data_IF_450958218626
#
_entry.id   IF_450958218626
#
_cell.length_a   1.000
_cell.length_b   1.000
_cell.length_c   1.000
_cell.angle_alpha   90.00
_cell.angle_beta   90.00
_cell.angle_gamma   90.00
#
_symmetry.space_group_name_H-M   'P 1'
#
loop_
_entity.id
_entity.type
_entity.pdbx_description
1 polymer ?
#
# COMPACT_ATOMS: atom_id res chain seq x y z
N UNK A 1 16.94 -29.30 -16.11
CA UNK A 1 16.06 -28.67 -17.06
C UNK A 1 17.41 -27.47 -16.39
N UNK A 2 17.83 -27.11 -17.66
CA UNK A 2 18.81 -25.28 -17.30
C UNK A 2 17.77 -24.24 -16.92
N UNK A 3 17.91 -23.29 -15.91
CA UNK A 3 17.42 -22.43 -15.63
C UNK A 3 18.07 -21.48 -17.02
N UNK A 4 17.92 -20.99 -17.77
CA UNK A 4 18.45 -19.79 -18.32
C UNK A 4 18.81 -18.55 -17.23
N UNK A 5 19.87 -17.95 -16.68
CA UNK A 5 19.47 -17.12 -15.93
C UNK A 5 19.27 -16.19 -16.90
N UNK A 6 18.48 -15.07 -16.73
CA UNK A 6 18.02 -14.02 -17.69
C UNK A 6 18.94 -12.90 -17.29
N UNK A 7 19.57 -12.51 -17.91
CA UNK A 7 20.93 -11.26 -17.66
C UNK A 7 19.75 -10.21 -17.49
N UNK A 8 19.32 -9.57 -16.62
CA UNK A 8 19.44 -8.53 -16.08
C UNK A 8 20.35 -6.84 -16.18
N UNK A 9 19.52 -5.98 -17.17
CA UNK A 9 20.39 -4.70 -17.63
C UNK A 9 19.51 -3.85 -16.61
N UNK A 10 20.61 -2.97 -15.95
CA UNK A 10 20.52 -1.73 -14.94
C UNK A 10 20.21 -0.59 -15.80
N UNK A 11 19.48 -0.10 -15.46
CA UNK A 11 19.05 1.43 -16.09
C UNK A 11 19.13 2.71 -14.89
N UNK A 12 18.96 4.16 -15.21
CA UNK A 12 18.72 4.69 -14.59
C UNK A 12 18.00 5.36 -14.77
N UNK A 13 16.66 6.08 -14.39
CA UNK A 13 15.22 7.10 -14.88
C UNK A 13 15.54 8.21 -13.91
N UNK A 14 15.32 9.16 -14.69
CA UNK A 14 14.81 10.50 -14.17
C UNK A 14 13.62 10.93 -14.47
N UNK A 15 13.00 11.17 -13.27
CA UNK A 15 11.19 11.37 -13.24
C UNK A 15 11.35 13.06 -13.17
N UNK A 16 10.41 13.41 -13.53
CA UNK A 16 9.60 14.89 -13.73
C UNK A 16 8.76 15.08 -13.16
N UNK A 17 7.77 15.78 -12.58
CA UNK A 17 6.38 16.46 -13.09
C UNK A 17 6.05 18.08 -12.43
N UNK A 18 5.07 18.68 -12.69
CA UNK A 18 4.94 19.89 -12.94
C UNK A 18 3.78 20.48 -12.88
N UNK A 19 3.08 19.50 -12.53
CA UNK A 19 1.69 19.86 -13.04
C UNK A 19 0.73 19.26 -11.67
N UNK A 20 -0.46 19.42 -11.17
CA UNK A 20 -1.25 19.31 -10.35
C UNK A 20 -0.77 17.79 -9.83
N UNK A 21 -1.06 17.89 -8.42
CA UNK A 21 -0.32 16.23 -7.86
C UNK A 21 0.86 15.43 -7.98
N UNK A 22 1.80 16.57 -8.36
CA UNK A 22 3.23 15.78 -8.80
C UNK A 22 4.17 15.07 -8.39
N UNK A 23 3.66 15.02 -6.25
CA UNK A 23 4.25 13.62 -5.96
C UNK A 23 3.42 12.49 -6.07
N UNK A 24 1.70 12.47 -6.51
CA UNK A 24 0.93 11.48 -6.73
C UNK A 24 2.15 10.89 -8.43
N UNK A 25 1.73 12.01 -9.19
CA UNK A 25 2.22 10.89 -10.74
C UNK A 25 3.64 10.48 -10.19
N UNK A 26 4.82 11.01 -9.81
CA UNK A 26 5.92 10.26 -9.47
C UNK A 26 5.69 9.40 -8.86
N UNK A 27 4.97 9.09 -7.32
CA UNK A 27 4.96 7.94 -6.86
C UNK A 27 4.05 6.66 -7.86
N UNK A 28 3.00 6.99 -8.54
CA UNK A 28 2.40 5.88 -8.91
C UNK A 28 3.01 5.51 -10.60
N UNK A 29 4.20 6.08 -10.68
CA UNK A 29 4.42 5.73 -11.63
C UNK A 29 5.50 4.67 -11.22
N UNK A 30 6.68 4.93 -10.42
CA UNK A 30 7.22 4.13 -9.41
C UNK A 30 6.50 2.69 -9.40
N UNK A 31 5.60 3.26 -8.96
CA UNK A 31 5.38 1.52 -8.65
C UNK A 31 4.60 0.79 -9.55
N UNK A 32 3.91 1.65 -10.86
CA UNK A 32 3.83 1.33 -11.93
C UNK A 32 5.11 0.68 -12.53
N UNK A 33 6.06 1.20 -12.31
CA UNK A 33 7.04 0.54 -13.04
C UNK A 33 7.21 -0.87 -12.54
N UNK A 34 7.37 -0.83 -11.40
CA UNK A 34 7.87 -2.03 -10.55
C UNK A 34 6.46 -3.28 -10.54
N UNK A 35 5.03 -3.12 -11.22
CA UNK A 35 4.54 -3.98 -11.25
C UNK A 35 4.68 -4.49 -12.92
N UNK A 36 5.30 -3.95 -14.19
CA UNK A 36 5.37 -4.67 -15.08
C UNK A 36 7.14 -5.11 -15.22
N UNK A 37 7.28 -5.81 -14.31
CA UNK A 37 8.21 -6.71 -14.23
C UNK A 37 9.39 -6.18 -14.32
N UNK A 38 9.85 -4.51 -14.00
CA UNK A 38 10.60 -3.79 -13.84
C UNK A 38 11.14 -3.68 -12.17
N UNK A 39 12.26 -3.78 -11.94
CA UNK A 39 12.65 -4.18 -10.52
C UNK A 39 13.53 -2.86 -10.27
N UNK A 40 12.38 -1.55 -9.46
CA UNK A 40 12.70 -0.87 -9.13
C UNK A 40 13.91 -1.27 -7.77
N UNK A 41 14.99 -0.28 -8.14
CA UNK A 41 15.59 -0.98 -6.73
C UNK A 41 16.38 0.04 -5.40
N UNK A 42 16.09 1.27 -6.40
CA UNK A 42 16.35 2.34 -5.13
C UNK A 42 16.02 3.83 -6.04
N UNK A 43 15.19 4.39 -5.04
CA UNK A 43 14.77 5.92 -5.36
C UNK A 43 15.44 6.78 -4.67
N UNK A 44 15.85 8.16 -5.22
CA UNK A 44 16.57 9.26 -4.62
C UNK A 44 15.72 10.01 -3.88
N UNK A 45 16.03 11.19 -2.81
CA UNK A 45 15.21 12.01 -2.61
C UNK A 45 14.21 13.03 -3.68
N UNK A 46 13.20 13.18 -3.37
CA UNK A 46 12.35 14.31 -4.20
C UNK A 46 12.64 15.88 -3.85
N UNK A 47 13.07 16.28 -4.72
CA UNK A 47 13.61 17.71 -4.94
C UNK A 47 12.63 18.84 -5.88
N UNK A 48 12.62 19.62 -5.38
CA UNK A 48 12.05 20.64 -6.22
C UNK A 48 13.20 21.63 -6.79
N UNK A 49 12.74 22.33 -8.20
CA UNK A 49 13.55 23.24 -8.35
C UNK A 49 12.58 24.32 -9.25
N UNK A 50 12.58 25.41 -9.75
CA UNK A 50 11.82 25.95 -11.07
C UNK A 50 11.72 25.40 -12.52
N UNK A 51 11.14 25.48 -13.11
CA UNK A 51 10.88 25.20 -14.66
C UNK A 51 12.24 25.93 -15.34
N UNK A 52 12.86 25.16 -15.93
CA UNK A 52 14.34 25.52 -16.92
C UNK A 52 13.95 25.70 -18.29
N UNK A 53 14.19 26.84 -18.90
CA UNK A 53 14.21 27.09 -20.38
C UNK A 53 12.73 27.74 -20.53
N UNK A 54 11.74 27.61 -19.97
CA UNK A 54 10.37 28.38 -19.96
C UNK A 54 9.71 28.82 -19.30
N UNK A 55 8.74 29.48 -19.27
CA UNK A 55 7.86 30.00 -18.09
C UNK A 55 6.70 28.84 -17.87
N UNK A 56 6.85 28.25 -16.35
CA UNK A 56 5.72 27.47 -15.69
C UNK A 56 6.03 26.97 -14.31
N UNK A 57 5.29 25.77 -13.78
CA UNK A 57 5.06 25.58 -12.44
C UNK A 57 6.76 25.34 -11.97
N UNK A 58 6.86 25.23 -10.94
CA UNK A 58 8.16 24.40 -9.99
C UNK A 58 7.68 22.54 -10.51
N UNK A 59 9.16 21.93 -10.61
CA UNK A 59 9.25 20.54 -10.84
C UNK A 59 9.32 20.03 -9.21
N UNK A 60 8.93 18.57 -9.65
CA UNK A 60 9.37 17.62 -8.88
C UNK A 60 10.19 16.67 -9.51
N UNK A 61 11.66 16.43 -9.09
CA UNK A 61 12.21 15.58 -9.92
C UNK A 61 13.23 14.53 -9.02
N UNK A 62 13.14 13.58 -9.32
CA UNK A 62 13.30 12.27 -8.47
C UNK A 62 14.62 11.02 -9.62
N UNK A 63 15.40 10.78 -9.16
CA UNK A 63 15.74 9.79 -9.94
C UNK A 63 15.95 8.21 -9.42
N UNK A 64 15.68 6.94 -10.08
CA UNK A 64 15.41 5.59 -9.64
C UNK A 64 16.44 4.65 -10.23
N UNK A 65 16.35 3.43 -10.02
CA UNK A 65 17.59 2.43 -10.77
C UNK A 65 16.78 1.70 -10.79
N UNK A 66 16.71 0.98 -11.94
CA UNK A 66 15.76 -0.40 -12.08
C UNK A 66 16.46 -1.59 -12.73
N UNK A 67 16.41 -2.60 -12.75
CA UNK A 67 16.55 -4.07 -12.78
C UNK A 67 15.61 -4.63 -14.22
N UNK A 68 15.85 -4.98 -14.96
CA UNK A 68 14.92 -5.22 -15.83
C UNK A 68 15.52 -6.25 -17.10
N UNK A 69 15.03 -7.20 -17.53
CA UNK A 69 15.62 -7.95 -18.77
C UNK A 69 15.22 -7.50 -19.97
N UNK A 70 14.42 -5.98 -20.15
CA UNK A 70 13.84 -5.13 -21.10
C UNK A 70 15.03 -4.29 -21.68
N UNK A 71 15.39 -4.45 -23.18
CA UNK A 71 15.90 -3.45 -24.22
C UNK A 71 16.44 -2.17 -23.60
N UNK A 72 16.57 -1.60 -24.18
CA UNK A 72 16.56 0.33 -23.79
C UNK A 72 15.52 0.96 -24.32
N UNK A 73 15.01 0.31 -25.77
CA UNK A 73 14.07 0.46 -26.68
C UNK A 73 12.36 0.14 -26.41
N UNK A 74 12.62 -1.35 -25.54
CA UNK A 74 11.50 -1.76 -24.75
C UNK A 74 11.08 -0.72 -23.88
N UNK A 75 12.08 -0.48 -22.84
CA UNK A 75 11.67 0.43 -21.68
C UNK A 75 11.47 1.39 -22.16
N UNK A 76 11.88 2.31 -22.96
CA UNK A 76 11.57 3.77 -23.74
C UNK A 76 10.12 3.57 -23.61
N UNK A 77 9.57 2.83 -24.78
CA UNK A 77 8.48 2.00 -24.93
C UNK A 77 7.35 2.32 -23.65
N UNK A 78 7.67 1.15 -22.24
CA UNK A 78 6.84 1.37 -21.51
C UNK A 78 7.09 2.71 -20.63
N UNK A 79 8.13 3.54 -20.60
CA UNK A 79 8.33 5.16 -19.78
C UNK A 79 7.10 5.85 -20.92
N UNK A 80 7.23 5.91 -22.12
CA UNK A 80 6.03 6.33 -23.22
C UNK A 80 4.83 6.18 -22.73
N UNK A 81 4.36 4.69 -22.40
CA UNK A 81 3.13 4.35 -22.46
C UNK A 81 2.60 5.40 -20.66
N UNK A 82 3.81 4.69 -20.09
CA UNK A 82 3.58 5.46 -18.56
C UNK A 82 3.03 7.10 -18.72
N UNK A 83 3.67 7.85 -19.33
CA UNK A 83 3.70 9.16 -19.47
C UNK A 83 1.99 9.66 -20.04
N UNK A 84 1.82 8.71 -20.83
CA UNK A 84 0.54 8.80 -21.61
C UNK A 84 -0.52 8.67 -21.22
N UNK A 85 -0.36 7.36 -20.18
CA UNK A 85 -1.53 7.03 -18.90
C UNK A 85 -1.42 7.94 -17.93
N UNK A 86 -0.98 8.76 -17.46
CA UNK A 86 -0.49 9.65 -16.55
C UNK A 86 -1.09 11.17 -17.16
N UNK A 87 -1.92 11.36 -18.19
CA UNK A 87 -1.90 12.76 -18.93
C UNK A 87 -1.24 13.34 -20.01
N UNK A 88 -0.07 12.88 -20.01
CA UNK A 88 0.80 13.66 -21.41
C UNK A 88 0.41 13.83 -22.26
N UNK A 89 0.03 14.74 -22.90
CA UNK A 89 -0.59 15.35 -24.21
C UNK A 89 1.07 15.38 -24.70
N UNK A 90 1.34 14.52 -25.66
CA UNK A 90 2.33 15.38 -26.92
C UNK A 90 1.13 15.46 -28.13
N UNK A 91 1.85 17.04 -28.74
CA UNK A 91 1.14 17.91 -29.20
C UNK A 91 2.20 17.79 -30.47
N UNK A 92 2.01 17.84 -31.49
CA UNK A 92 2.68 17.81 -32.86
C UNK A 92 3.69 18.82 -33.29
N UNK A 93 3.91 20.20 -32.20
CA UNK A 93 3.71 21.31 -32.42
C UNK A 93 5.67 21.06 -32.29
N UNK A 94 6.29 22.13 -32.96
CA UNK A 94 7.88 21.85 -32.74
C UNK A 94 8.11 22.72 -30.97
N UNK A 95 8.81 21.99 -30.56
CA UNK A 95 9.59 21.75 -29.24
C UNK A 95 9.72 22.74 -28.12
N UNK A 96 8.21 23.29 -28.01
CA UNK A 96 7.93 24.35 -26.83
C UNK A 96 8.04 23.41 -25.26
N UNK A 97 9.31 24.00 -24.74
CA UNK A 97 8.52 22.99 -23.25
C UNK A 97 7.37 23.78 -22.55
N UNK A 98 6.61 22.76 -21.88
CA UNK A 98 5.15 22.74 -21.48
C UNK A 98 5.07 22.08 -19.86
N UNK A 99 4.50 22.76 -19.26
CA UNK A 99 4.07 22.03 -17.83
C UNK A 99 3.46 20.22 -18.44
N UNK A 100 3.40 19.12 -17.44
CA UNK A 100 3.54 17.90 -17.53
C UNK A 100 3.44 17.45 -16.33
N UNK A 101 2.41 16.27 -16.37
CA UNK A 101 2.15 15.68 -15.17
C UNK A 101 3.35 14.52 -14.62
N UNK A 102 3.67 14.21 -15.86
CA UNK A 102 4.86 13.18 -15.92
C UNK A 102 5.93 13.16 -16.80
N UNK A 103 6.97 13.10 -16.68
CA UNK A 103 8.35 12.86 -17.48
C UNK A 103 9.15 12.09 -17.14
N UNK A 104 9.82 10.90 -17.87
CA UNK A 104 10.14 10.13 -17.60
C UNK A 104 11.35 9.67 -18.62
N UNK A 105 12.88 10.46 -18.47
CA UNK A 105 14.27 10.36 -18.77
C UNK A 105 14.86 9.14 -18.80
N UNK A 106 15.21 8.29 -19.79
CA UNK A 106 16.99 7.11 -19.67
C UNK A 106 17.87 8.16 -19.61
N UNK A 107 18.27 7.73 -18.30
CA UNK A 107 19.52 8.59 -18.12
C UNK A 107 20.78 7.54 -18.52
N UNK A 108 20.77 6.84 -17.77
CA UNK A 108 22.10 5.51 -17.97
C UNK A 108 21.43 4.22 -18.44
N UNK A 109 22.18 3.40 -19.22
CA UNK A 109 21.93 2.03 -19.20
C UNK A 109 22.85 1.40 -19.16
N UNK A 110 23.12 -0.02 -19.85
CA UNK A 110 24.18 -0.98 -19.84
C UNK A 110 24.83 -0.53 -21.02
N UNK A 111 24.80 -0.42 -22.08
CA UNK A 111 25.66 0.30 -23.36
C UNK A 111 24.74 1.38 -23.38
N UNK A 112 26.23 2.31 -24.18
CA UNK A 112 26.43 3.26 -24.95
C UNK A 112 25.32 3.20 -26.25
N UNK A 113 24.14 4.23 -26.77
CA UNK A 113 23.20 4.26 -27.55
C UNK A 113 23.37 5.84 -28.47
N UNK A 114 23.14 5.71 -29.26
CA UNK A 114 23.19 7.02 -30.42
C UNK A 114 22.63 6.80 -31.53
N UNK A 115 21.01 6.58 -31.59
CA UNK A 115 20.07 6.79 -32.42
C UNK A 115 19.15 7.64 -32.55
N UNK A 116 18.23 7.40 -33.92
CA UNK A 116 17.59 9.23 -33.50
C UNK A 116 16.36 9.05 -32.66
N UNK A 117 16.19 8.20 -31.98
CA UNK A 117 14.78 8.25 -30.84
C UNK A 117 15.47 8.21 -29.69
N UNK A 118 16.78 7.44 -29.56
CA UNK A 118 17.45 7.39 -28.35
C UNK A 118 18.97 7.53 -28.20
N UNK A 119 19.19 8.32 -27.45
CA UNK A 119 20.65 8.78 -26.80
C UNK A 119 20.95 8.24 -25.57
N UNK A 120 22.00 6.97 -25.07
CA UNK A 120 22.00 7.41 -24.02
C UNK A 120 23.97 6.76 -23.76
N UNK A 121 24.64 7.49 -22.75
CA UNK A 121 24.09 8.56 -21.63
C UNK A 121 22.73 9.35 -22.01
N UNK A 122 21.59 10.08 -20.98
CA UNK A 122 20.95 10.82 -21.52
C UNK A 122 21.72 12.13 -22.22
N UNK A 123 21.61 12.82 -23.42
CA UNK A 123 22.88 13.97 -23.93
C UNK A 123 22.75 15.20 -23.31
N UNK A 124 22.01 15.62 -22.07
CA UNK A 124 21.67 16.50 -21.55
C UNK A 124 21.54 16.59 -20.25
N UNK A 125 21.75 15.50 -19.53
CA UNK A 125 21.65 15.48 -18.21
C UNK A 125 23.15 15.57 -17.40
N UNK A 126 24.32 16.05 -17.84
CA UNK A 126 25.62 16.52 -17.65
C UNK A 126 25.17 18.03 -17.55
N UNK A 127 24.38 18.63 -18.26
CA UNK A 127 24.22 20.24 -17.60
C UNK A 127 22.84 19.97 -16.68
N UNK A 128 22.44 19.42 -16.46
CA UNK A 128 21.47 19.56 -15.35
C UNK A 128 21.49 19.10 -13.68
N UNK A 129 21.64 19.57 -12.64
CA UNK A 129 22.13 19.49 -11.58
C UNK A 129 20.81 18.76 -10.94
N UNK A 130 19.38 19.34 -10.99
CA UNK A 130 17.98 18.68 -10.73
C UNK A 130 18.03 17.08 -10.94
N UNK A 131 19.04 16.80 -12.44
CA UNK A 131 19.27 15.76 -12.78
C UNK A 131 20.32 14.61 -12.18
N UNK A 132 21.39 15.71 -12.07
CA UNK A 132 22.93 14.77 -11.49
C UNK A 132 22.92 14.67 -9.94
N UNK A 133 22.42 15.30 -8.94
CA UNK A 133 22.04 15.23 -7.72
C UNK A 133 21.07 13.88 -7.16
N UNK A 134 20.13 14.08 -7.74
CA UNK A 134 19.17 12.69 -7.29
C UNK A 134 19.86 10.89 -8.36
N UNK A 135 20.56 11.55 -9.39
CA UNK A 135 21.80 9.52 -10.23
C UNK A 135 22.57 9.99 -9.05
N UNK A 136 23.19 10.88 -8.80
CA UNK A 136 23.94 10.23 -7.34
C UNK A 136 24.14 9.87 -6.19
N UNK A 137 22.46 10.14 -5.41
CA UNK A 137 22.67 9.49 -4.57
C UNK A 137 21.60 8.33 -4.67
N UNK A 138 21.50 7.68 -5.73
CA UNK A 138 20.64 6.51 -6.52
C UNK A 138 22.46 5.63 -6.46
N UNK A 139 22.89 6.39 -7.40
CA UNK A 139 24.29 5.23 -7.78
C UNK A 139 25.29 4.75 -6.30
N UNK A 140 24.86 5.61 -5.43
CA UNK A 140 25.71 5.80 -4.44
C UNK A 140 25.04 5.00 -2.99
N UNK A 141 23.75 4.58 -3.00
CA UNK A 141 22.46 4.08 -2.13
C UNK A 141 23.08 2.42 -3.06
N UNK A 142 23.18 2.34 -3.90
CA UNK A 142 23.49 1.03 -4.71
C UNK A 142 25.20 0.54 -4.82
N UNK A 143 26.16 1.49 -4.17
CA UNK A 143 27.89 1.18 -4.26
C UNK A 143 27.83 1.35 -5.92
N UNK A 144 26.93 1.68 -7.08
CA UNK A 144 27.80 1.78 -8.00
C UNK A 144 29.22 2.60 -8.21
N UNK A 145 30.52 2.37 -7.75
CA UNK A 145 31.12 2.78 -7.70
C UNK A 145 31.77 3.44 -9.31
N UNK A 146 31.58 2.89 -10.40
CA UNK A 146 31.87 3.12 -11.62
C UNK A 146 30.83 4.33 -12.18
N UNK A 147 29.55 4.29 -12.20
CA UNK A 147 28.91 5.87 -12.14
C UNK A 147 28.99 7.03 -11.28
N UNK A 148 28.93 6.74 -10.16
CA UNK A 148 29.27 7.28 -9.06
C UNK A 148 30.18 8.23 -9.28
N UNK A 149 31.95 7.53 -9.55
CA UNK A 149 32.86 8.79 -9.74
C UNK A 149 32.71 9.34 -11.29
N UNK A 150 32.16 9.19 -12.09
CA UNK A 150 32.00 9.51 -13.34
C UNK A 150 30.59 10.69 -12.93
N UNK A 151 29.96 10.59 -12.32
CA UNK A 151 28.49 11.41 -11.93
C UNK A 151 29.14 12.44 -10.85
N UNK A 152 30.19 12.11 -9.96
CA UNK A 152 31.01 13.35 -9.51
C UNK A 152 31.22 13.81 -10.03
N UNK A 153 32.57 13.73 -11.22
CA UNK A 153 32.90 14.46 -12.20
C UNK A 153 32.14 15.33 -13.05
N UNK A 154 31.16 14.95 -13.79
CA UNK A 154 29.76 15.95 -14.02
C UNK A 154 29.28 17.02 -13.39
N UNK A 155 28.95 15.95 -11.73
CA UNK A 155 28.65 17.24 -10.81
C UNK A 155 29.76 18.83 -10.77
N UNK A 156 30.62 18.16 -10.89
CA UNK A 156 31.98 19.29 -10.78
C UNK A 156 32.47 19.84 -11.96
N UNK A 157 31.93 19.67 -12.79
CA UNK A 157 31.91 20.42 -14.32
C UNK A 157 30.89 20.81 -14.35
N UNK A 158 29.34 20.69 -13.63
CA UNK A 158 28.02 20.92 -14.01
C UNK A 158 27.80 22.95 -13.36
N UNK A 159 27.46 23.44 -14.88
CA UNK A 159 27.15 25.27 -14.46
C UNK A 159 25.64 25.50 -14.51
N UNK A 160 24.95 24.48 -13.77
CA UNK A 160 23.60 24.97 -13.44
C UNK A 160 23.79 25.31 -12.18
N UNK A 161 23.44 26.63 -11.68
CA UNK A 161 23.88 27.06 -10.31
C UNK A 161 21.77 27.42 -9.58
N UNK A 162 21.00 26.72 -10.66
CA UNK A 162 19.61 26.58 -9.78
C UNK A 162 19.12 25.93 -8.41
N UNK A 163 18.83 26.69 -7.82
CA UNK A 163 18.33 26.37 -6.63
C UNK A 163 17.20 24.54 -6.72
N UNK A 164 18.17 24.28 -5.63
CA UNK A 164 17.65 22.43 -5.75
C UNK A 164 17.20 22.16 -3.99
N UNK A 165 15.76 22.48 -3.81
CA UNK A 165 15.07 22.02 -2.82
C UNK A 165 14.95 20.70 -2.15
N UNK A 166 15.38 19.42 -0.97
CA UNK A 166 14.80 18.90 -0.86
C UNK A 166 13.81 19.02 -0.30
N UNK A 167 13.17 18.22 -0.69
CA UNK A 167 11.10 17.72 -0.18
C UNK A 167 10.98 16.58 0.86
N UNK A 168 10.83 16.91 1.92
CA UNK A 168 11.12 16.51 3.29
C UNK A 168 9.59 15.01 2.83
N UNK A 169 10.14 14.11 1.79
CA UNK A 169 8.90 13.36 1.50
C UNK A 169 10.19 11.85 0.96
N UNK A 170 9.64 10.58 1.54
CA UNK A 170 10.63 9.35 1.15
C UNK A 170 9.76 8.79 0.74
N UNK A 171 10.68 8.57 -1.57
CA UNK A 171 9.91 8.13 -2.48
C UNK A 171 10.04 6.33 -1.75
N UNK A 172 8.88 5.93 -1.49
CA UNK A 172 8.89 4.35 -1.84
C UNK A 172 8.82 3.56 -3.30
N UNK A 173 9.82 1.95 -3.24
CA UNK A 173 9.89 1.79 -4.73
C UNK A 173 8.95 0.63 -4.66
N UNK A 174 8.41 0.14 -3.96
CA UNK A 174 6.99 -1.12 -4.48
C UNK A 174 5.90 -1.05 -3.63
N UNK A 175 4.55 -1.40 -4.09
CA UNK A 175 3.84 -1.42 -2.96
C UNK A 175 3.68 -2.24 -1.39
N UNK A 176 5.19 -3.04 -1.60
CA UNK A 176 5.44 -3.99 -0.68
C UNK A 176 6.17 -2.95 0.57
N UNK A 177 7.25 -1.64 0.03
CA UNK A 177 7.58 -0.89 0.94
C UNK A 177 5.94 0.24 1.65
N UNK A 178 5.13 -0.08 0.35
CA UNK A 178 3.90 0.99 0.92
C UNK A 178 3.36 0.17 2.23
N UNK A 179 3.41 -0.99 2.46
CA UNK A 179 2.78 -1.98 3.03
C UNK A 179 3.29 -1.83 4.55
N UNK A 180 5.13 -1.90 4.61
CA UNK A 180 6.03 -2.07 5.44
C UNK A 180 5.68 -1.01 6.18
N UNK A 181 5.80 0.39 5.77
CA UNK A 181 5.65 1.75 6.38
C UNK A 181 4.33 2.27 6.96
N UNK A 182 3.16 1.49 6.67
CA UNK A 182 1.95 1.68 6.98
C UNK A 182 1.82 1.21 8.10
N UNK A 183 0.65 2.03 8.91
CA UNK A 183 0.57 1.36 10.15
C UNK A 183 -0.61 0.19 10.24
N UNK A 184 -1.38 -0.08 11.29
CA UNK A 184 -1.96 -1.45 11.03
C UNK A 184 -3.11 -1.57 10.02
N UNK A 185 -3.14 -2.37 9.12
CA UNK A 185 -4.66 -2.68 8.48
C UNK A 185 -5.26 -3.66 8.67
N UNK A 186 -6.33 -2.99 9.24
CA UNK A 186 -7.58 -3.75 10.05
C UNK A 186 -8.61 -4.37 8.77
N UNK A 187 -8.69 -6.09 8.76
CA UNK A 187 -9.45 -6.55 8.22
C UNK A 187 -10.77 -7.03 8.56
N UNK A 188 -12.47 -6.21 8.50
CA UNK A 188 -12.86 -6.49 9.63
C UNK A 188 -14.49 -7.25 8.76
N UNK A 189 -15.12 -7.69 9.35
CA UNK A 189 -16.47 -8.30 8.99
C UNK A 189 -17.20 -9.47 9.13
N UNK A 190 -18.26 -9.96 9.23
CA UNK A 190 -19.13 -10.86 9.73
C UNK A 190 -18.15 -12.48 9.69
N UNK A 191 -18.42 -13.34 10.53
CA UNK A 191 -18.34 -14.70 10.17
C UNK A 191 -18.45 -15.52 9.13
N UNK A 192 -17.17 -16.10 8.64
CA UNK A 192 -17.01 -16.68 7.68
C UNK A 192 -16.96 -16.11 6.27
N UNK A 193 -16.37 -14.45 6.22
CA UNK A 193 -16.56 -13.59 5.09
C UNK A 193 -15.11 -14.06 4.61
N UNK A 194 -14.23 -14.72 5.12
CA UNK A 194 -12.51 -14.62 4.66
C UNK A 194 -11.80 -13.45 5.64
N UNK A 195 -11.78 -12.90 6.49
CA UNK A 195 -10.93 -12.19 7.12
C UNK A 195 -9.42 -12.65 7.36
N UNK A 196 -9.47 -14.16 8.14
CA UNK A 196 -8.24 -14.62 8.07
C UNK A 196 -7.83 -15.09 6.60
N UNK A 197 -8.04 -15.39 5.85
CA UNK A 197 -7.37 -15.69 4.66
C UNK A 197 -7.02 -14.49 3.71
N UNK A 198 -7.71 -13.47 3.65
CA UNK A 198 -7.42 -12.42 3.07
C UNK A 198 -6.21 -12.07 3.88
N UNK A 199 -5.96 -12.01 5.44
CA UNK A 199 -4.52 -11.67 5.96
C UNK A 199 -3.76 -12.13 5.67
N UNK A 200 -4.01 -13.74 5.96
CA UNK A 200 -2.66 -14.71 5.53
C UNK A 200 -2.47 -14.45 3.99
N UNK A 201 -2.86 -14.15 3.06
CA UNK A 201 -2.44 -13.42 1.73
C UNK A 201 -2.11 -12.54 1.39
N UNK A 202 -2.55 -11.11 1.76
CA UNK A 202 -1.62 -9.84 1.99
C UNK A 202 -0.58 -10.33 2.76
N UNK A 203 -0.41 -10.62 3.52
CA UNK A 203 0.67 -11.17 4.54
C UNK A 203 2.08 -11.38 3.79
N UNK A 204 1.13 -12.86 2.89
CA UNK A 204 2.88 -13.06 2.30
C UNK A 204 2.98 -12.51 0.92
N UNK A 205 2.04 -11.72 -0.04
CA UNK A 205 1.97 -10.51 -1.07
C UNK A 205 3.20 -9.58 -0.58
N UNK A 206 3.06 -8.93 0.40
CA UNK A 206 3.81 -7.91 0.73
C UNK A 206 4.81 -8.22 1.96
N UNK A 207 4.78 -9.27 2.72
CA UNK A 207 5.76 -9.34 3.54
C UNK A 207 6.24 -8.68 4.50
N UNK A 208 4.80 -8.69 5.27
CA UNK A 208 4.24 -8.08 6.20
C UNK A 208 3.96 -9.64 7.36
N UNK A 209 3.50 -8.75 8.31
CA UNK A 209 3.33 -9.81 9.95
C UNK A 209 1.69 -9.51 10.16
N UNK A 210 1.44 -10.85 10.45
CA UNK A 210 -0.31 -10.75 10.22
C UNK A 210 -0.08 -10.83 12.06
N UNK A 211 -1.50 -10.36 12.30
CA UNK A 211 -1.78 -10.24 13.89
C UNK A 211 -3.45 -11.15 13.63
N UNK A 212 -3.30 -12.13 14.10
CA UNK A 212 -5.08 -13.20 14.13
C UNK A 212 -5.49 -13.56 15.37
N UNK A 213 -6.97 -13.50 15.20
CA UNK A 213 -7.69 -13.09 16.18
C UNK A 213 -7.57 -14.96 16.62
N UNK A 214 -7.24 -14.83 18.18
CA UNK A 214 -7.05 -16.21 19.46
C UNK A 214 -8.18 -16.61 19.80
N UNK A 215 -9.12 -17.15 18.51
CA UNK A 215 -10.86 -16.92 19.25
C UNK A 215 -10.58 -18.82 20.33
N UNK A 216 -10.18 -19.55 19.74
CA UNK A 216 -9.64 -21.07 20.57
C UNK A 216 -9.03 -20.67 21.92
N UNK A 217 -8.75 -19.58 23.14
CA UNK A 217 -7.96 -19.48 23.77
C UNK A 217 -8.78 -19.19 24.71
N UNK A 218 -10.77 -18.59 24.43
CA UNK A 218 -11.45 -18.18 24.53
C UNK A 218 -12.11 -19.70 25.52
N UNK A 219 -12.02 -19.84 26.97
CA UNK A 219 -12.55 -20.92 27.83
C UNK A 219 -14.30 -20.83 27.65
N UNK A 220 -14.92 -19.71 27.58
CA UNK A 220 -16.18 -19.80 27.94
C UNK A 220 -17.01 -19.87 26.16
N UNK A 221 -16.31 -19.44 25.30
CA UNK A 221 -16.71 -20.06 23.92
C UNK A 221 -17.63 -20.33 23.83
N UNK A 222 -17.45 -22.34 23.91
CA UNK A 222 -17.96 -23.43 23.75
C UNK A 222 -19.41 -22.89 24.38
N UNK A 223 -19.43 -22.74 25.75
CA UNK A 223 -20.29 -22.42 27.06
C UNK A 223 -21.68 -21.58 26.48
N UNK A 224 -20.92 -20.29 25.58
CA UNK A 224 -21.99 -19.80 25.58
C UNK A 224 -22.85 -20.12 24.09
N UNK A 225 -22.05 -20.45 23.47
CA UNK A 225 -22.79 -21.37 22.27
C UNK A 225 -24.24 -22.22 22.91
N UNK A 226 -23.77 -22.78 23.91
CA UNK A 226 -25.14 -23.65 24.42
C UNK A 226 -25.85 -22.75 25.28
N UNK A 227 -25.57 -22.08 26.10
CA UNK A 227 -26.27 -20.88 27.28
C UNK A 227 -25.53 -19.96 27.22
N UNK A 228 -26.15 -18.67 26.13
CA UNK A 228 -25.86 -17.44 26.00
C UNK A 228 -25.72 -16.59 27.19
N UNK A 229 -27.25 -16.63 27.82
CA UNK A 229 -27.54 -15.80 29.07
C UNK A 229 -26.32 -16.12 30.42
N UNK A 230 -26.00 -17.26 30.54
CA UNK A 230 -25.22 -17.40 31.04
C UNK A 230 -23.95 -17.17 31.15
N UNK A 231 -23.37 -17.24 29.52
CA UNK A 231 -21.75 -17.19 29.28
C UNK A 231 -21.20 -16.09 28.43
N UNK A 232 -22.48 -15.21 28.20
CA UNK A 232 -22.12 -13.88 26.84
C UNK A 232 -20.62 -13.37 27.66
N UNK A 233 -21.63 -12.46 29.27
CA UNK A 233 -20.24 -11.54 29.77
C UNK A 233 -19.40 -12.33 30.11
N UNK A 234 -18.66 -13.22 30.35
CA UNK A 234 -17.76 -14.00 30.92
C UNK A 234 -17.26 -13.90 29.10
N UNK A 235 -17.64 -14.48 28.01
CA UNK A 235 -16.84 -14.41 27.12
C UNK A 235 -16.50 -12.97 26.50
N UNK A 236 -17.49 -12.05 25.89
CA UNK A 236 -16.89 -10.41 25.73
C UNK A 236 -15.59 -9.98 26.61
N UNK A 237 -15.97 -10.31 28.16
CA UNK A 237 -14.85 -9.46 28.74
C UNK A 237 -13.24 -10.46 28.58
N UNK A 238 -13.51 -11.44 27.88
CA UNK A 238 -12.56 -12.41 28.16
C UNK A 238 -11.75 -11.97 26.46
N UNK A 239 -12.77 -11.88 25.69
CA UNK A 239 -11.98 -11.21 24.19
C UNK A 239 -11.85 -9.99 24.67
N UNK A 240 -12.01 -9.07 25.22
CA UNK A 240 -12.09 -7.44 25.63
C UNK A 240 -10.24 -7.87 25.87
N UNK A 241 -10.65 -8.53 26.79
CA UNK A 241 -8.64 -8.25 28.07
C UNK A 241 -7.70 -9.05 26.69
N UNK A 242 -8.07 -10.19 26.16
CA UNK A 242 -7.17 -10.76 25.19
C UNK A 242 -6.56 -10.06 24.25
N UNK A 243 -7.29 -9.50 23.58
CA UNK A 243 -7.86 -8.39 22.32
C UNK A 243 -6.55 -7.13 22.95
N UNK A 244 -7.17 -6.43 23.61
CA UNK A 244 -6.20 -5.30 24.51
C UNK A 244 -5.04 -5.23 24.84
N UNK A 245 -4.53 -6.76 25.06
CA UNK A 245 -3.55 -6.98 25.62
C UNK A 245 -2.56 -7.36 24.32
N UNK A 246 -2.84 -8.30 23.31
CA UNK A 246 -2.48 -8.15 21.87
C UNK A 246 -1.91 -7.20 20.89
N UNK A 247 -3.20 -6.08 21.26
CA UNK A 247 -2.81 -4.94 20.33
C UNK A 247 -1.79 -3.65 21.09
N UNK A 248 -2.14 -3.95 22.55
CA UNK A 248 -0.72 -3.20 23.26
C UNK A 248 0.18 -3.69 23.12
N UNK A 249 0.81 -4.63 22.64
CA UNK A 249 2.05 -5.51 22.06
C UNK A 249 2.74 -4.66 20.99
N UNK A 250 1.73 -4.24 19.87
CA UNK A 250 1.62 -4.04 18.62
C UNK A 250 1.61 -2.14 18.29
N UNK A 251 1.43 -1.60 19.64
CA UNK A 251 0.79 -0.13 18.97
C UNK A 251 2.25 0.65 18.88
N UNK A 252 3.61 0.01 18.48
CA UNK A 252 4.79 1.03 17.87
C UNK A 252 4.85 0.39 16.64
N UNK A 253 4.34 -0.85 16.11
CA UNK A 253 4.65 -1.47 15.21
C UNK A 253 3.94 -1.04 13.67
N UNK A 254 4.84 -1.29 12.71
CA UNK A 254 4.15 -1.48 11.46
C UNK A 254 4.03 -2.25 10.76
N UNK A 255 3.58 -2.13 9.22
CA UNK A 255 3.45 -3.25 8.75
C UNK A 255 3.11 -4.41 8.86
N UNK A 256 1.68 -4.20 9.49
CA UNK A 256 0.81 -5.41 10.53
C UNK A 256 -0.38 -5.27 9.75
N UNK A 257 -1.11 -6.44 9.17
CA UNK A 257 -2.98 -6.70 8.66
C UNK A 257 -3.10 -7.90 9.71
N UNK A 258 -4.09 -7.39 10.44
CA UNK A 258 -5.32 -7.95 11.36
C UNK A 258 -6.44 -8.27 11.48
N UNK A 259 -6.95 -9.23 11.45
CA UNK A 259 -8.09 -9.64 11.33
C UNK A 259 -9.47 -9.72 12.26
N UNK A 260 -9.14 -8.46 13.06
CA UNK A 260 -10.16 -7.85 14.72
C UNK A 260 -9.18 -6.72 14.52
N UNK A 261 -9.65 -5.98 15.58
CA UNK A 261 -9.31 -4.39 15.80
C UNK A 261 -10.79 -4.80 17.59
N UNK A 262 -10.22 -3.72 18.57
CA UNK A 262 -10.96 -3.64 19.50
C UNK A 262 -12.60 -3.33 19.38
N UNK A 263 -12.67 -2.84 18.79
CA UNK A 263 -14.14 -2.88 18.31
C UNK A 263 -15.15 -3.61 17.75
N UNK A 264 -14.52 -4.38 17.56
CA UNK A 264 -15.09 -5.81 17.27
C UNK A 264 -15.92 -6.31 18.63
N UNK A 265 -15.17 -5.40 19.79
CA UNK A 265 -15.34 -6.47 21.70
C UNK A 265 -16.82 -5.31 21.83
N UNK A 266 -16.66 -4.15 21.60
CA UNK A 266 -18.33 -3.43 21.59
C UNK A 266 -19.07 -3.72 20.58
N UNK A 267 -18.81 -4.55 19.33
CA UNK A 267 -20.11 -4.58 18.64
C UNK A 267 -20.91 -6.44 18.66
N UNK A 268 -19.71 -7.13 19.40
CA UNK A 268 -20.44 -8.29 19.79
C UNK A 268 -21.00 -7.97 21.34
N UNK A 269 -20.22 -7.52 22.56
CA UNK A 269 -21.42 -6.81 23.20
C UNK A 269 -22.94 -6.70 23.19
N UNK A 270 -22.71 -5.40 22.29
CA UNK A 270 -24.44 -4.85 21.89
C UNK A 270 -24.93 -6.16 21.60
N UNK A 271 -24.45 -7.28 20.61
CA UNK A 271 -25.15 -7.99 20.31
C UNK A 271 -25.87 -9.34 21.00
N UNK A 272 -25.11 -9.69 22.36
CA UNK A 272 -24.49 -10.42 23.11
C UNK A 272 -25.21 -10.35 24.44
N UNK A 273 -25.07 -9.47 24.93
CA UNK A 273 -25.49 -8.72 26.23
C UNK A 273 -26.82 -8.20 26.47
N UNK A 274 -27.18 -8.41 28.04
CA UNK A 274 -28.35 -7.67 28.18
C UNK A 274 -27.63 -6.18 28.87
N UNK A 275 -28.95 -5.35 28.96
CA UNK A 275 -28.29 -3.74 28.89
C UNK A 275 -27.57 -3.83 30.83
N UNK A 276 -27.75 -4.33 31.72
CA UNK A 276 -27.17 -4.32 32.48
C UNK A 276 -25.91 -4.57 33.06
N UNK A 277 -25.33 -5.77 31.71
CA UNK A 277 -23.87 -6.44 31.82
C UNK A 277 -23.18 -5.48 30.40
N UNK A 278 -24.16 -5.31 29.76
CA UNK A 278 -23.57 -4.01 28.60
C UNK A 278 -23.42 -2.47 29.22
N UNK A 279 -23.84 -1.99 30.23
CA UNK A 279 -23.18 -0.88 31.00
C UNK A 279 -22.05 -1.23 31.99
N UNK A 280 -22.08 -2.47 32.14
CA UNK A 280 -20.55 -2.75 32.74
C UNK A 280 -19.60 -3.22 32.20
N UNK A 281 -19.73 -3.54 30.65
CA UNK A 281 -18.90 -4.04 29.54
C UNK A 281 -18.01 -2.81 29.46
N UNK A 282 -19.44 -2.03 29.16
CA UNK A 282 -18.85 -0.53 28.49
C UNK A 282 -17.87 0.31 29.15
N UNK A 283 -17.54 0.28 30.39
CA UNK A 283 -16.88 0.70 31.46
C UNK A 283 -15.42 0.24 30.96
N UNK A 284 -15.43 -1.00 30.85
CA UNK A 284 -14.14 -1.60 30.61
C UNK A 284 -13.67 -1.37 29.29
N UNK A 285 -14.84 -1.48 28.50
CA UNK A 285 -14.08 -1.31 26.94
C UNK A 285 -13.68 0.69 27.04
N UNK A 286 -14.21 1.34 27.52
CA UNK A 286 -14.22 2.49 27.40
C UNK A 286 -12.62 3.03 27.76
N UNK A 287 -12.09 1.91 28.59
CA UNK A 287 -10.80 2.19 29.66
C UNK A 287 -9.83 1.60 28.18
N UNK A 288 -10.41 0.30 27.59
CA UNK A 288 -9.32 -0.18 27.03
C UNK A 288 -8.90 0.56 25.19
N UNK A 289 -10.03 0.97 25.05
CA UNK A 289 -9.63 2.17 23.54
C UNK A 289 -8.96 2.56 24.04
N UNK A 290 -8.98 3.82 25.14
CA UNK A 290 -7.46 4.97 25.33
C UNK A 290 -6.98 4.84 25.24
N UNK A 291 -6.03 3.09 25.30
CA UNK A 291 -5.19 2.50 25.90
C UNK A 291 -4.74 1.93 23.86
N UNK A 292 -5.40 1.48 23.41
CA UNK A 292 -5.52 0.83 21.79
C UNK A 292 -5.16 2.05 20.97
N UNK A 293 -4.34 1.78 19.94
CA UNK A 293 -3.80 3.17 18.81
C UNK A 293 -4.92 2.21 17.51
N UNK A 294 -5.75 3.69 16.99
CA UNK A 294 -6.56 3.23 16.08
C UNK A 294 -5.54 2.61 14.94
N UNK A 295 -5.86 1.92 13.93
CA UNK A 295 -5.68 1.45 13.06
C UNK A 295 -5.48 2.70 11.50
N UNK A 296 -4.00 2.65 11.24
CA UNK A 296 -4.14 3.15 9.53
C UNK A 296 -5.18 2.85 9.05
N UNK A 297 -5.97 1.85 8.59
CA UNK A 297 -6.98 1.88 7.71
C UNK A 297 -7.89 0.62 7.85
N UNK A 298 -9.11 0.68 8.10
CA UNK A 298 -10.32 -0.53 8.34
C UNK A 298 -11.11 -0.86 6.88
N UNK A 299 -10.97 -1.98 6.48
CA UNK A 299 -11.25 -2.36 5.45
C UNK A 299 -12.22 -3.46 5.87
N UNK A 300 -13.68 -3.21 5.20
CA UNK A 300 -14.85 -4.46 5.99
C UNK A 300 -15.18 -5.19 4.72
N UNK A 301 -15.22 -6.41 5.00
CA UNK A 301 -15.75 -7.71 4.12
C UNK A 301 -16.82 -7.79 4.25
N UNK A 302 -17.78 -7.89 3.05
CA UNK A 302 -19.40 -7.81 3.22
C UNK A 302 -19.77 -8.68 2.19
N UNK A 303 -20.81 -9.75 2.82
CA UNK A 303 -21.39 -10.85 1.56
C UNK A 303 -22.63 -11.07 2.06
N UNK A 304 -23.05 -11.93 1.61
CA UNK A 304 -25.02 -12.39 2.22
C UNK A 304 -24.78 -13.46 2.65
N UNK A 305 -25.84 -13.77 3.69
CA UNK A 305 -25.82 -14.30 4.72
C UNK A 305 -25.71 -15.97 4.34
N UNK A 306 -26.00 -16.30 2.67
CA UNK A 306 -25.91 -17.44 2.11
C UNK A 306 -24.70 -17.72 2.09
N UNK A 307 -23.53 -16.83 1.82
CA UNK A 307 -22.33 -16.82 1.49
C UNK A 307 -21.47 -17.29 2.58
N UNK A 308 -21.88 -16.48 3.51
CA UNK A 308 -21.18 -16.78 4.32
C UNK A 308 -21.63 -18.48 5.37
N UNK A 309 -22.77 -18.97 5.18
CA UNK A 309 -23.34 -19.82 5.24
C UNK A 309 -22.61 -21.30 4.54
N UNK A 310 -22.55 -20.86 3.45
CA UNK A 310 -21.91 -21.44 2.57
C UNK A 310 -19.75 -22.10 2.87
N UNK A 311 -19.34 -20.74 3.37
CA UNK A 311 -17.99 -20.76 3.26
C UNK A 311 -17.61 -21.51 5.40
N UNK A 312 -18.80 -21.28 5.59
CA UNK A 312 -18.92 -21.94 6.94
C UNK A 312 -19.20 -23.22 7.06
N UNK A 313 -19.90 -23.24 6.03
CA UNK A 313 -19.94 -25.09 6.04
C UNK A 313 -18.44 -25.96 5.85
N UNK A 314 -18.09 -24.93 4.88
CA UNK A 314 -16.88 -25.28 3.64
C UNK A 314 -15.79 -25.65 4.61
N UNK A 315 -15.41 -24.79 6.28
CA UNK A 315 -14.32 -24.49 6.84
C UNK A 315 -14.96 -25.51 8.03
N UNK A 316 -15.95 -26.04 8.20
CA UNK A 316 -16.24 -27.13 8.95
C UNK A 316 -15.75 -27.31 10.87
N UNK A 317 -15.46 -26.29 11.13
CA UNK A 317 -15.26 -25.96 12.53
C UNK A 317 -16.57 -26.37 13.33
N UNK A 318 -16.24 -26.77 14.33
CA UNK A 318 -17.56 -27.93 15.41
C UNK A 318 -18.18 -26.75 16.10
N UNK A 319 -17.82 -25.84 16.76
CA UNK A 319 -18.48 -24.67 17.27
C UNK A 319 -19.56 -23.85 16.73
N UNK A 320 -18.92 -23.72 15.16
CA UNK A 320 -19.71 -22.86 14.15
C UNK A 320 -21.16 -23.26 13.49
N UNK A 321 -21.17 -24.68 13.60
CA UNK A 321 -22.26 -25.14 13.91
C UNK A 321 -23.35 -25.38 13.75
N UNK A 322 -23.52 -24.28 14.81
CA UNK A 322 -24.93 -23.88 15.90
C UNK A 322 -25.52 -22.82 15.15
N UNK A 323 -24.14 -22.06 14.98
CA UNK A 323 -24.69 -20.98 14.49
C UNK A 323 -25.71 -20.22 13.22
N UNK A 324 -26.97 -19.86 13.64
CA UNK A 324 -27.75 -19.66 12.78
C UNK A 324 -27.89 -18.29 11.98
N UNK A 325 -29.22 -18.54 10.64
CA UNK A 325 -28.86 -17.26 10.03
C UNK A 325 -29.35 -16.28 10.21
N UNK A 326 -30.13 -16.08 11.28
CA UNK A 326 -30.52 -15.09 12.05
C UNK A 326 -29.78 -14.24 12.55
N UNK A 327 -28.53 -15.06 13.42
CA UNK A 327 -27.17 -14.25 14.26
C UNK A 327 -26.30 -13.98 12.94
N UNK A 328 -25.80 -14.50 12.00
CA UNK A 328 -25.86 -14.47 11.18
C UNK A 328 -25.89 -12.76 10.28
N UNK A 329 -27.11 -12.80 10.12
CA UNK A 329 -27.38 -11.35 9.37
C UNK A 329 -27.49 -10.34 10.43
N UNK A 330 -28.08 -10.18 12.08
CA UNK A 330 -27.83 -9.56 13.16
C UNK A 330 -26.17 -9.46 13.29
N UNK A 331 -25.05 -10.18 13.02
CA UNK A 331 -23.83 -9.26 12.98
C UNK A 331 -23.33 -8.57 11.40
N UNK A 332 -23.71 -9.02 10.44
CA UNK A 332 -23.75 -8.14 9.22
C UNK A 332 -24.16 -6.83 9.45
N UNK A 333 -25.81 -7.06 9.82
CA UNK A 333 -26.24 -5.50 9.88
C UNK A 333 -25.58 -4.77 10.63
N UNK A 334 -25.01 -5.30 11.79
CA UNK A 334 -24.11 -4.12 12.84
C UNK A 334 -23.19 -4.07 12.77
N UNK A 335 -22.20 -4.78 11.67
CA UNK A 335 -21.02 -4.29 10.77
C UNK A 335 -21.13 -3.52 10.04
N UNK A 336 -22.72 -3.47 9.41
CA UNK A 336 -22.78 -2.20 8.24
C UNK A 336 -23.39 -1.00 8.47
N UNK A 337 -24.02 -1.20 10.11
CA UNK A 337 -24.46 -0.01 10.22
C UNK A 337 -23.48 0.85 11.62
N UNK A 338 -22.64 -0.52 12.05
CA UNK A 338 -21.18 0.52 12.81
C UNK A 338 -20.47 1.25 12.50
N UNK A 339 -20.39 0.86 11.30
CA UNK A 339 -19.02 1.08 10.53
C UNK A 339 -18.60 2.25 9.43
N UNK A 340 -20.60 2.49 8.95
CA UNK A 340 -20.45 3.07 7.75
C UNK A 340 -19.71 4.45 8.02
N UNK A 341 -19.77 5.33 8.83
CA UNK A 341 -20.06 6.77 9.49
C UNK A 341 -18.60 6.74 9.44
N UNK A 342 -17.74 5.99 10.64
CA UNK A 342 -16.29 6.90 11.03
C UNK A 342 -15.45 6.10 11.16
N UNK A 343 -15.60 4.37 10.92
CA UNK A 343 -14.59 3.67 11.22
C UNK A 343 -13.75 2.65 10.05
N UNK A 344 -15.23 2.37 9.00
CA UNK A 344 -14.49 1.66 7.78
C UNK A 344 -14.41 2.56 6.82
N UNK A 345 -13.22 2.63 6.07
CA UNK A 345 -12.86 3.37 4.90
C UNK A 345 -12.97 3.29 3.67
N UNK A 346 -12.84 1.17 3.73
CA UNK A 346 -13.07 0.77 2.54
C UNK A 346 -14.04 0.01 2.83
N UNK A 347 -15.31 -1.08 2.16
CA UNK A 347 -16.42 -1.72 1.95
C UNK A 347 -15.32 -2.59 0.96
N UNK A 348 -15.84 -3.77 0.78
CA UNK A 348 -15.33 -4.56 -0.28
C UNK A 348 -16.59 -5.57 -0.36
N UNK A 349 -17.38 -5.65 -1.38
CA UNK A 349 -18.62 -6.82 -1.72
C UNK A 349 -17.86 -7.91 -1.91
N UNK A 350 -17.97 -9.05 -1.27
CA UNK A 350 -17.26 -10.59 -1.88
C UNK A 350 -17.67 -11.57 -1.89
N UNK A 351 -19.41 -10.85 -2.59
CA UNK A 351 -20.33 -11.42 -2.87
C UNK A 351 -19.56 -12.59 -4.07
N UNK A 352 -18.81 -12.17 -5.21
CA UNK A 352 -18.94 -12.62 -6.45
C UNK A 352 -16.96 -13.08 -6.73
N UNK A 353 -16.74 -12.43 -5.22
CA UNK A 353 -15.37 -12.95 -5.17
C UNK A 353 -14.69 -14.37 -5.00
N UNK A 354 -13.92 -15.03 -5.43
CA UNK A 354 -13.16 -16.22 -4.53
C UNK A 354 -11.58 -15.50 -4.49
N UNK A 355 -11.04 -14.54 -3.83
CA UNK A 355 -10.07 -14.29 -3.38
C UNK A 355 -8.78 -15.14 -3.40
N UNK A 356 -9.67 -16.46 -2.56
CA UNK A 356 -8.83 -17.50 -1.69
C UNK A 356 -8.18 -18.43 -3.00
N UNK A 357 -8.83 -18.65 -4.22
CA UNK A 357 -8.38 -19.45 -5.49
C UNK A 357 -8.34 -18.91 -6.62
N UNK A 358 -8.71 -17.48 -6.64
CA UNK A 358 -8.62 -16.59 -8.22
C UNK A 358 -7.90 -15.74 -7.72
N UNK A 359 -6.55 -15.33 -8.38
CA UNK A 359 -5.73 -14.38 -8.25
C UNK A 359 -6.55 -13.73 -8.64
N UNK A 360 -6.76 -13.07 -9.57
CA UNK A 360 -7.38 -12.19 -10.39
C UNK A 360 -8.23 -11.37 -9.82
N UNK A 361 -8.99 -11.91 -8.57
CA UNK A 361 -10.16 -11.25 -7.79
C UNK A 361 -9.09 -11.14 -5.90
N UNK A 362 -8.17 -11.67 -6.05
CA UNK A 362 -7.30 -11.14 -5.00
C UNK A 362 -6.39 -9.87 -5.75
N UNK A 363 -5.83 -9.86 -6.55
CA UNK A 363 -5.46 -8.85 -7.28
C UNK A 363 -6.68 -7.36 -7.13
N UNK A 364 -7.91 -7.82 -7.46
CA UNK A 364 -8.90 -6.52 -7.09
C UNK A 364 -8.73 -6.00 -5.56
N UNK A 365 -8.96 -6.82 -4.91
CA UNK A 365 -8.97 -6.36 -3.43
C UNK A 365 -7.01 -5.59 -3.10
N UNK A 366 -6.03 -6.25 -3.39
CA UNK A 366 -5.45 -5.67 -3.24
C UNK A 366 -4.96 -4.05 -3.72
N UNK A 367 -5.80 -3.81 -5.03
CA UNK A 367 -5.65 -2.26 -5.96
C UNK A 367 -6.52 -1.67 -4.96
N UNK A 368 -7.48 -2.23 -4.72
CA UNK A 368 -8.35 -1.01 -3.85
C UNK A 368 -7.59 -0.43 -2.45
N UNK A 369 -7.07 -1.71 -1.97
CA UNK A 369 -6.23 -1.07 -0.29
C UNK A 369 -5.04 -0.38 -0.68
N UNK A 370 -4.37 -0.24 -1.39
CA UNK A 370 -3.21 0.04 -2.06
C UNK A 370 -3.21 1.00 -2.73
N UNK A 371 -4.69 1.56 -3.24
CA UNK A 371 -5.06 2.95 -3.64
C UNK A 371 -5.27 3.69 -2.44
N UNK A 372 -6.09 3.32 -1.28
CA UNK A 372 -6.06 3.68 0.07
C UNK A 372 -4.90 4.22 0.83
N UNK A 373 -4.43 2.94 1.05
CA UNK A 373 -2.91 3.54 1.57
C UNK A 373 -2.15 4.80 0.93
N UNK A 374 -2.20 4.51 -0.33
CA UNK A 374 -1.01 5.21 -1.70
C UNK A 374 -1.85 6.94 -0.91
N UNK A 375 -3.32 6.82 -1.11
CA UNK A 375 -3.60 8.21 -0.73
C UNK A 375 -3.37 8.80 0.60
N UNK A 376 -3.82 8.18 1.54
CA UNK A 376 -3.65 8.43 3.21
C UNK A 376 -2.04 9.02 3.28
N UNK A 377 -1.19 8.51 2.64
CA UNK A 377 0.08 8.57 2.54
C UNK A 377 0.75 9.56 2.15
N UNK A 378 0.24 10.29 1.32
CA UNK A 378 0.04 11.71 0.24
C UNK A 378 -0.49 12.85 0.26
N UNK A 379 -1.42 12.22 1.26
CA UNK A 379 -2.77 13.38 2.10
C UNK A 379 -1.23 13.81 3.32
N UNK A 380 -1.26 12.40 4.03
CA UNK A 380 -0.45 13.07 5.49
C UNK A 380 0.58 14.27 5.13
N UNK A 381 1.63 13.94 3.88
CA UNK A 381 2.50 14.81 3.44
C UNK A 381 2.21 16.08 3.30
N UNK A 382 1.07 16.17 2.75
CA UNK A 382 1.02 17.70 2.04
C UNK A 382 0.44 18.62 3.55
N UNK A 383 0.16 17.66 4.91
CA UNK A 383 -0.41 18.57 5.88
C UNK A 383 0.81 18.90 6.94
N UNK A 384 2.12 18.35 6.66
CA UNK A 384 3.22 18.41 7.29
C UNK A 384 3.96 19.11 6.91
#
# INVERSE_FOLDING_TARGET
MYFQLVKLNRYYLGLGSNEDARLTHIQTAIFELNEQQINVLSCSALYENEAQGFSGKAFYNACIAIDTALSSRELLQRCLSLELSHGRARTHAPATYQDRPLDIDLLLGPDSMNDSDLTLPHPRMAQRRFVLEPLREVAAALKDLQNLDEIELLLSQCRDDSTLSPVNIRLLCSYTDLWKNSEMVVIEGCIGVGKTSLCNQLAARYSIDTHLERFESNPYLSHFYQDPEAYALPTELHFLADRQQALHELNEKKGIVADYHISKSALFAQLNLNPQDLALFNRFYSWSKKLTKAPGLYVLLDAPVEQLEKRIKQRARSYESQIDSAYLERIRSAYLKGHTSEEAQLVIDTTHLDFVNEQADFDRICDQINHLLLAQRLTNHNLA
#
